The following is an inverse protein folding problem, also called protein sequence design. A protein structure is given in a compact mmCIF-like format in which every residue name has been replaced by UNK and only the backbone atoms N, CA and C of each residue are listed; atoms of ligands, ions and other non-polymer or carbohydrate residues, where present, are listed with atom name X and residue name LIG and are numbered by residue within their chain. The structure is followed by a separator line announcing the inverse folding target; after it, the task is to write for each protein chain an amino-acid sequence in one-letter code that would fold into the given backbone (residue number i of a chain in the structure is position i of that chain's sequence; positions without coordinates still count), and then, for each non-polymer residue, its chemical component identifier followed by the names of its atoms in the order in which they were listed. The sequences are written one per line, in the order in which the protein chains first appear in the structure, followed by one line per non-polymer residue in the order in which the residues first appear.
data_IF_437437067326
#
_entry.id   IF_437437067326
#
_cell.length_a   1.000
_cell.length_b   1.000
_cell.length_c   1.000
_cell.angle_alpha   90.00
_cell.angle_beta   90.00
_cell.angle_gamma   90.00
#
_symmetry.space_group_name_H-M   'P 1'
#
loop_
_entity.id
_entity.type
_entity.pdbx_description
1 polymer ?
#
# COMPACT_ATOMS: atom_id res chain seq x y z
N UNK A 1 -57.99 -17.77 20.79
CA UNK A 1 -57.11 -17.55 21.20
C UNK A 1 -55.94 -18.02 20.13
N UNK A 2 -56.28 -17.02 18.84
CA UNK A 2 -55.55 -17.38 17.79
C UNK A 2 -53.56 -16.35 18.00
N UNK A 3 -52.91 -17.25 18.07
CA UNK A 3 -51.58 -16.89 17.74
C UNK A 3 -50.87 -16.51 16.73
N UNK A 4 -50.62 -14.53 16.20
CA UNK A 4 -50.04 -14.43 15.42
C UNK A 4 -48.61 -15.08 14.58
N UNK A 5 -49.18 -15.68 13.95
CA UNK A 5 -47.48 -16.10 12.48
C UNK A 5 -46.89 -14.73 12.29
N UNK A 6 -45.87 -14.49 13.10
CA UNK A 6 -44.46 -13.39 12.50
C UNK A 6 -44.10 -13.91 11.63
N UNK A 7 -44.58 -13.64 10.00
CA UNK A 7 -43.59 -13.93 9.23
C UNK A 7 -42.24 -12.80 9.32
N UNK A 8 -41.23 -14.29 9.54
CA UNK A 8 -39.54 -13.48 9.53
C UNK A 8 -39.56 -13.33 7.84
N UNK A 9 -39.27 -12.29 7.45
CA UNK A 9 -38.86 -12.24 5.98
C UNK A 9 -37.33 -11.77 5.76
N UNK A 10 -36.95 -13.13 5.48
CA UNK A 10 -35.52 -12.99 5.73
C UNK A 10 -34.86 -11.97 4.04
N UNK A 11 -34.35 -10.57 4.43
CA UNK A 11 -34.01 -9.84 3.23
C UNK A 11 -33.07 -10.95 2.27
N UNK A 12 -33.92 -10.77 1.36
CA UNK A 12 -32.99 -11.77 -0.09
C UNK A 12 -31.47 -10.89 -0.53
N UNK A 13 -30.38 -11.14 0.06
CA UNK A 13 -29.31 -10.86 -0.58
C UNK A 13 -29.40 -10.20 -2.21
N UNK A 14 -29.13 -9.00 -3.03
CA UNK A 14 -29.31 -8.80 -4.19
C UNK A 14 -28.39 -9.81 -4.65
N UNK A 15 -28.66 -10.63 -5.63
CA UNK A 15 -27.83 -11.19 -6.29
C UNK A 15 -26.91 -10.55 -7.09
N UNK A 16 -25.58 -11.58 -7.01
CA UNK A 16 -24.21 -11.12 -7.27
C UNK A 16 -24.51 -11.35 -9.07
N UNK A 17 -23.88 -9.53 -9.53
CA UNK A 17 -23.50 -9.82 -10.54
C UNK A 17 -22.67 -10.95 -11.60
N UNK A 18 -22.82 -11.28 -12.81
CA UNK A 18 -22.05 -12.29 -13.10
C UNK A 18 -20.57 -12.08 -13.08
N UNK A 19 -20.23 -10.79 -13.42
CA UNK A 19 -18.77 -10.09 -12.91
C UNK A 19 -18.48 -10.05 -11.64
N UNK A 20 -19.15 -10.33 -10.69
CA UNK A 20 -18.76 -10.44 -9.26
C UNK A 20 -18.24 -11.55 -9.33
N UNK A 21 -19.17 -12.60 -9.54
CA UNK A 21 -18.86 -13.83 -9.32
C UNK A 21 -17.67 -14.32 -10.24
N UNK A 22 -17.68 -13.80 -11.32
CA UNK A 22 -16.34 -13.82 -12.12
C UNK A 22 -15.03 -13.53 -10.88
N UNK A 23 -14.89 -12.26 -10.71
CA UNK A 23 -13.81 -11.55 -10.02
C UNK A 23 -13.53 -12.22 -8.27
N UNK A 24 -14.81 -13.03 -8.04
CA UNK A 24 -14.63 -14.17 -6.83
C UNK A 24 -13.62 -14.92 -7.21
N UNK A 25 -14.04 -16.13 -8.28
CA UNK A 25 -13.10 -17.08 -8.55
C UNK A 25 -12.00 -16.97 -9.30
N UNK A 26 -10.98 -15.63 -9.32
CA UNK A 26 -10.14 -14.81 -9.99
C UNK A 26 -8.93 -14.92 -8.80
N UNK A 27 -9.46 -14.95 -7.19
CA UNK A 27 -8.67 -14.59 -6.17
C UNK A 27 -8.52 -15.74 -5.64
N UNK A 28 -7.45 -16.71 -5.17
CA UNK A 28 -7.77 -18.06 -4.27
C UNK A 28 -8.37 -17.47 -3.14
N UNK A 29 -9.35 -18.21 -2.52
CA UNK A 29 -10.03 -17.87 -0.96
C UNK A 29 -9.25 -17.57 -0.13
N UNK A 30 -9.23 -16.56 0.29
CA UNK A 30 -8.00 -16.31 1.39
C UNK A 30 -8.47 -17.18 2.59
N UNK A 31 -7.77 -17.90 3.38
CA UNK A 31 -7.74 -17.97 4.60
C UNK A 31 -6.50 -17.59 5.53
N UNK A 32 -7.46 -17.38 7.03
CA UNK A 32 -6.34 -16.79 8.14
C UNK A 32 -5.05 -17.47 7.83
N UNK A 33 -3.99 -16.96 8.01
CA UNK A 33 -2.65 -17.73 8.06
C UNK A 33 -2.04 -18.03 9.41
N UNK A 34 -3.46 -17.34 10.60
CA UNK A 34 -2.57 -17.71 11.79
C UNK A 34 -4.08 -18.27 12.41
N UNK A 35 -4.18 -18.36 13.84
CA UNK A 35 -5.47 -18.43 14.79
C UNK A 35 -5.78 -17.29 15.41
N UNK A 36 -4.92 -16.05 15.36
CA UNK A 36 -5.14 -14.76 15.68
C UNK A 36 -6.58 -14.28 15.72
N UNK A 37 -7.33 -14.18 16.41
CA UNK A 37 -8.41 -13.85 16.62
C UNK A 37 -9.39 -12.28 15.48
N UNK A 38 -7.94 -11.36 15.74
CA UNK A 38 -8.35 -10.25 15.46
C UNK A 38 -8.22 -10.29 13.58
N UNK A 39 -7.04 -11.43 13.41
CA UNK A 39 -7.24 -11.86 11.81
C UNK A 39 -8.05 -12.23 11.24
N UNK A 40 -9.27 -13.60 12.17
CA UNK A 40 -9.94 -14.06 11.36
C UNK A 40 -11.01 -13.55 11.71
N UNK A 41 -11.63 -12.80 12.57
CA UNK A 41 -13.06 -11.46 12.51
C UNK A 41 -12.80 -10.49 10.75
N UNK A 42 -11.21 -10.13 10.69
CA UNK A 42 -11.38 -9.45 9.12
C UNK A 42 -11.61 -10.33 8.32
N UNK A 43 -10.91 -11.79 8.38
CA UNK A 43 -11.25 -12.56 7.41
C UNK A 43 -13.10 -12.84 7.03
N UNK A 44 -13.36 -13.21 8.30
CA UNK A 44 -15.01 -13.60 8.10
C UNK A 44 -15.72 -12.48 7.60
N UNK A 45 -15.12 -10.66 7.65
CA UNK A 45 -15.57 -9.73 7.40
C UNK A 45 -15.28 -9.86 6.21
N UNK A 46 -14.17 -10.48 4.76
CA UNK A 46 -13.88 -10.38 3.70
C UNK A 46 -14.75 -11.07 3.10
N UNK A 47 -15.05 -12.32 3.93
CA UNK A 47 -16.15 -13.20 3.18
C UNK A 47 -17.20 -13.31 3.34
N UNK A 48 -17.72 -12.59 4.07
CA UNK A 48 -19.26 -12.62 4.17
C UNK A 48 -19.72 -11.22 4.12
N UNK A 49 -19.07 -10.16 4.28
CA UNK A 49 -19.27 -8.79 3.89
C UNK A 49 -18.60 -8.02 2.99
N UNK A 50 -18.48 -8.45 1.66
CA UNK A 50 -17.12 -7.92 1.02
C UNK A 50 -17.92 -6.39 0.19
N UNK A 51 -19.02 -6.72 -0.22
CA UNK A 51 -19.66 -5.47 -0.41
C UNK A 51 -19.60 -4.24 0.45
N UNK A 52 -19.91 -4.23 1.65
CA UNK A 52 -20.28 -3.31 2.86
C UNK A 52 -18.33 -3.24 2.99
N UNK A 53 -17.83 -4.07 2.78
CA UNK A 53 -16.18 -3.24 3.37
C UNK A 53 -15.53 -2.40 2.00
N UNK A 54 -16.21 -2.93 0.88
CA UNK A 54 -16.22 -2.24 -0.29
C UNK A 54 -15.94 -0.74 0.12
N UNK A 55 -17.48 -0.28 0.39
CA UNK A 55 -18.19 -0.02 0.70
C UNK A 55 -17.16 1.71 1.67
N UNK A 56 -17.16 1.02 2.34
CA UNK A 56 -16.69 1.55 3.66
C UNK A 56 -14.67 2.20 3.43
N UNK A 57 -14.12 1.18 2.70
CA UNK A 57 -12.92 1.84 2.24
C UNK A 57 -12.70 3.32 1.33
N UNK A 58 -14.50 2.69 0.45
CA UNK A 58 -14.64 4.14 -0.91
C UNK A 58 -14.88 5.15 0.33
N UNK A 59 -15.25 4.93 1.46
CA UNK A 59 -15.78 6.37 2.78
C UNK A 59 -14.29 6.94 3.20
N UNK A 60 -13.37 5.89 3.09
CA UNK A 60 -12.01 6.39 3.68
C UNK A 60 -11.55 7.68 2.71
N UNK A 61 -11.30 8.72 2.95
CA UNK A 61 -11.04 10.20 2.35
C UNK A 61 -9.64 10.08 1.51
N UNK A 62 -8.53 8.99 2.13
CA UNK A 62 -7.34 8.53 1.50
C UNK A 62 -7.03 7.05 0.40
N UNK A 63 -8.84 6.56 0.02
CA UNK A 63 -8.98 5.80 -0.81
C UNK A 63 -9.12 6.45 -2.14
N UNK A 64 -9.57 8.19 -2.01
CA UNK A 64 -9.93 8.78 -3.36
C UNK A 64 -11.30 7.97 -3.96
N UNK A 65 -12.49 7.30 -2.89
CA UNK A 65 -13.56 6.74 -3.62
C UNK A 65 -13.08 5.17 -4.02
N UNK A 66 -12.29 4.52 -3.28
CA UNK A 66 -11.58 3.50 -3.63
C UNK A 66 -10.73 3.41 -5.28
N UNK A 67 -10.05 4.26 -5.54
CA UNK A 67 -9.70 5.07 -6.92
C UNK A 67 -8.16 3.97 -6.22
N UNK A 68 -7.43 4.56 -5.10
CA UNK A 68 -6.35 4.27 -4.15
C UNK A 68 -6.04 2.56 -4.06
N UNK A 69 -5.33 1.61 -3.86
CA UNK A 69 -5.42 0.60 -3.56
C UNK A 69 -4.45 0.82 -2.95
N UNK A 70 -4.45 0.41 -1.64
CA UNK A 70 -3.31 0.72 -0.46
C UNK A 70 -3.80 -0.36 0.49
N UNK A 71 -2.78 -1.33 1.22
CA UNK A 71 -3.19 -2.08 2.42
C UNK A 71 -2.93 -1.17 3.42
N UNK A 72 -2.11 0.09 3.37
CA UNK A 72 -2.16 0.53 4.82
C UNK A 72 -3.87 0.75 5.40
N UNK A 73 -4.12 1.57 3.74
CA UNK A 73 -5.78 2.17 3.97
C UNK A 73 -6.44 1.21 4.43
N UNK A 74 -6.62 0.08 3.82
CA UNK A 74 -7.50 -0.65 4.21
C UNK A 74 -7.40 -1.85 5.85
N UNK A 75 -6.49 -1.58 6.21
CA UNK A 75 -6.08 -1.55 7.39
C UNK A 75 -7.23 -1.04 8.40
N UNK A 76 -7.58 0.30 8.37
CA UNK A 76 -8.79 1.20 8.95
C UNK A 76 -9.81 0.55 8.69
N UNK A 77 -10.66 -0.43 8.11
CA UNK A 77 -11.26 -1.56 7.97
C UNK A 77 -11.32 -1.89 9.23
N UNK A 78 -10.67 -2.27 9.72
CA UNK A 78 -10.41 -2.83 11.12
C UNK A 78 -11.10 -2.20 12.36
N UNK A 79 -11.76 -2.09 13.09
CA UNK A 79 -11.82 -0.98 14.49
C UNK A 79 -10.86 -1.64 15.70
N UNK A 80 -10.48 -2.90 15.58
CA UNK A 80 -9.08 -3.05 16.30
C UNK A 80 -7.93 -2.40 16.45
N UNK A 81 -7.63 -2.02 14.88
CA UNK A 81 -6.55 -1.34 14.57
C UNK A 81 -6.58 0.19 14.45
N UNK A 82 -7.80 0.50 14.46
CA UNK A 82 -8.36 2.14 14.34
C UNK A 82 -8.17 2.50 16.28
N UNK A 83 -8.49 1.39 17.25
CA UNK A 83 -8.36 1.31 18.44
C UNK A 83 -6.78 1.60 18.79
N UNK A 84 -5.91 0.63 17.78
CA UNK A 84 -4.89 0.35 18.52
C UNK A 84 -3.96 0.15 17.09
N UNK A 85 -2.97 1.10 16.89
CA UNK A 85 -2.33 1.03 15.63
C UNK A 85 -1.03 -0.03 15.76
N UNK A 86 -0.85 -0.30 17.01
CA UNK A 86 0.10 -1.57 16.99
C UNK A 86 -0.40 -2.67 16.91
N UNK A 87 -1.35 -2.64 16.60
CA UNK A 87 -1.77 -3.72 15.81
C UNK A 87 -1.84 -4.31 14.27
N UNK A 88 -1.08 -3.52 14.10
CA UNK A 88 -0.91 -3.60 12.17
C UNK A 88 -0.99 -4.52 12.04
N UNK A 89 0.43 -5.22 11.90
CA UNK A 89 0.72 -6.64 11.45
C UNK A 89 -0.56 -7.99 11.70
N UNK A 90 -1.88 -7.91 13.02
CA UNK A 90 -2.40 -8.52 13.02
C UNK A 90 -3.86 -8.56 11.97
N UNK A 91 -3.97 -7.27 11.50
CA UNK A 91 -4.78 -7.21 10.25
C UNK A 91 -3.74 -7.30 8.81
N UNK A 92 -2.73 -7.32 8.46
CA UNK A 92 -1.99 -7.15 7.24
C UNK A 92 -2.58 -7.76 6.23
N UNK A 93 -2.42 -9.37 6.41
CA UNK A 93 -2.87 -10.50 5.35
C UNK A 93 -4.43 -10.03 5.21
N UNK A 94 -5.26 -9.86 5.94
CA UNK A 94 -6.84 -9.51 5.27
C UNK A 94 -6.60 -8.49 4.55
N UNK A 95 -6.07 -7.12 5.24
CA UNK A 95 -6.02 -5.70 4.61
C UNK A 95 -5.34 -6.44 3.49
N UNK A 96 -4.68 -7.06 2.66
CA UNK A 96 -3.69 -7.57 1.54
C UNK A 96 -4.64 -8.48 0.76
N UNK A 97 -5.01 -8.74 1.54
CA UNK A 97 -5.94 -9.83 0.25
C UNK A 97 -7.19 -8.97 0.19
N UNK A 98 -8.04 -8.15 0.79
CA UNK A 98 -8.99 -7.10 0.70
C UNK A 98 -8.39 -6.49 -1.20
N UNK A 99 -7.37 -5.79 -0.98
CA UNK A 99 -6.20 -4.88 -1.66
C UNK A 99 -6.74 -5.70 -3.41
N UNK A 100 -5.63 -7.02 -2.94
CA UNK A 100 -5.61 -7.59 -4.29
C UNK A 100 -7.17 -8.07 -4.71
N UNK A 101 -8.53 -8.53 -3.65
CA UNK A 101 -9.55 -8.57 -4.25
C UNK A 101 -9.95 -7.55 -5.31
N UNK A 102 -10.18 -6.16 -4.93
CA UNK A 102 -10.47 -5.04 -5.47
C UNK A 102 -10.11 -4.99 -6.93
N UNK A 103 -8.78 -5.19 -6.79
CA UNK A 103 -7.77 -4.94 -7.50
C UNK A 103 -7.78 -6.06 -8.99
N UNK A 104 -8.42 -7.36 -9.04
CA UNK A 104 -8.40 -8.56 -9.56
C UNK A 104 -9.89 -7.96 -10.24
N UNK A 105 -11.27 -7.78 -9.26
CA UNK A 105 -12.24 -7.16 -9.59
C UNK A 105 -12.24 -6.11 -10.40
N UNK A 106 -11.65 -4.88 -10.70
CA UNK A 106 -11.53 -3.27 -11.36
C UNK A 106 -11.08 -4.09 -12.73
N UNK A 107 -9.87 -4.82 -12.34
CA UNK A 107 -9.68 -5.30 -13.90
C UNK A 107 -10.18 -6.19 -14.82
N UNK A 108 -10.88 -6.78 -13.95
CA UNK A 108 -12.15 -7.98 -14.91
C UNK A 108 -13.24 -6.81 -15.28
N UNK A 109 -13.32 -5.39 -14.70
CA UNK A 109 -14.49 -4.84 -15.05
C UNK A 109 -14.15 -3.67 -16.76
N UNK A 110 -14.75 -3.23 -17.68
CA UNK A 110 -14.20 -2.18 -18.47
C UNK A 110 -14.13 -1.10 -17.65
N UNK A 111 -12.72 -0.13 -18.33
CA UNK A 111 -12.74 0.74 -18.05
C UNK A 111 -13.55 1.94 -17.48
N UNK A 112 -13.95 2.53 -16.55
CA UNK A 112 -14.62 3.52 -16.04
C UNK A 112 -14.85 4.88 -17.20
N UNK A 113 -16.10 5.26 -17.70
CA UNK A 113 -16.19 6.40 -18.60
C UNK A 113 -15.51 7.41 -18.59
N UNK A 114 -14.45 7.69 -19.63
CA UNK A 114 -13.93 9.46 -18.59
C UNK A 114 -12.17 9.36 -18.21
N UNK A 115 -12.04 8.09 -17.84
CA UNK A 115 -10.85 7.78 -17.16
C UNK A 115 -9.66 7.04 -18.29
N UNK A 116 -8.24 7.45 -17.98
CA UNK A 116 -7.32 6.45 -19.14
C UNK A 116 -7.14 4.78 -18.94
N UNK A 117 -7.64 4.48 -19.87
CA UNK A 117 -7.23 2.42 -19.58
C UNK A 117 -5.72 2.40 -18.80
N UNK A 118 -5.53 3.27 -17.87
CA UNK A 118 -4.13 2.80 -16.71
C UNK A 118 -4.44 2.38 -15.76
N UNK A 119 -2.96 1.25 -15.44
CA UNK A 119 -2.92 1.11 -13.81
C UNK A 119 -2.07 2.04 -13.45
N UNK A 120 -1.84 2.81 -12.55
CA UNK A 120 -0.68 3.55 -11.74
C UNK A 120 -0.27 2.54 -10.62
N UNK A 121 1.08 2.27 -11.01
CA UNK A 121 1.64 2.00 -9.48
C UNK A 121 2.68 2.21 -9.03
N UNK A 122 2.61 2.67 -7.54
CA UNK A 122 3.73 3.07 -7.21
C UNK A 122 4.86 2.28 -6.91
N UNK A 123 5.79 2.82 -6.09
CA UNK A 123 7.18 2.06 -6.06
C UNK A 123 7.93 3.09 -5.38
N UNK A 124 9.02 2.48 -4.01
CA UNK A 124 9.94 3.02 -3.23
C UNK A 124 9.57 2.60 -2.15
N UNK A 125 10.61 2.75 -0.95
CA UNK A 125 10.86 2.34 0.27
C UNK A 125 9.74 3.61 1.17
N UNK A 126 9.88 2.81 2.59
CA UNK A 126 8.92 3.07 3.48
C UNK A 126 9.50 4.66 4.04
N UNK A 127 9.04 5.03 3.61
CA UNK A 127 9.14 6.83 3.92
C UNK A 127 9.13 8.21 3.14
N UNK A 128 9.66 7.91 2.15
CA UNK A 128 10.35 7.75 0.28
C UNK A 128 9.57 8.95 -0.10
N UNK A 129 8.05 9.41 0.43
CA UNK A 129 7.54 10.04 0.51
C UNK A 129 6.48 9.97 -0.60
N UNK A 130 6.18 9.12 -1.42
CA UNK A 130 5.44 8.78 -2.33
C UNK A 130 4.58 9.60 -3.20
N UNK A 131 3.14 9.53 -2.17
CA UNK A 131 1.95 10.50 -1.83
C UNK A 131 2.78 12.22 -2.35
N UNK A 132 3.23 12.75 -1.77
CA UNK A 132 4.23 13.95 -1.79
C UNK A 132 4.57 14.22 -3.03
N UNK A 133 5.68 12.89 -3.44
CA UNK A 133 6.09 13.31 -4.68
C UNK A 133 5.39 13.55 -6.15
N UNK A 134 4.73 12.71 -5.93
CA UNK A 134 3.31 12.57 -7.02
C UNK A 134 2.60 13.83 -7.13
N UNK A 135 2.47 14.26 -6.08
CA UNK A 135 1.46 15.28 -6.33
C UNK A 135 2.59 16.82 -6.43
N UNK A 136 3.80 16.43 -6.12
CA UNK A 136 4.85 17.78 -6.47
C UNK A 136 4.73 17.78 -8.05
N UNK A 137 5.22 16.54 -8.57
CA UNK A 137 5.28 16.92 -10.65
C UNK A 137 3.97 16.79 -10.78
N UNK A 138 3.59 18.20 -11.39
CA UNK A 138 2.83 18.54 -12.46
C UNK A 138 2.38 17.38 -13.24
N UNK A 139 3.21 16.54 -14.18
CA UNK A 139 2.79 16.21 -15.43
C UNK A 139 2.65 14.62 -14.86
N UNK A 140 3.12 14.39 -13.77
CA UNK A 140 2.99 12.86 -13.27
C UNK A 140 1.43 12.71 -12.65
N UNK A 141 1.30 14.43 -11.54
CA UNK A 141 -0.12 14.68 -10.25
C UNK A 141 -1.26 14.25 -11.56
N UNK A 142 -1.17 14.68 -12.73
CA UNK A 142 -2.34 15.12 -14.40
C UNK A 142 -2.27 13.34 -14.70
N UNK A 143 -1.32 12.77 -14.85
CA UNK A 143 -1.68 11.22 -14.92
C UNK A 143 -2.14 10.04 -13.94
N UNK A 144 -1.94 10.66 -13.09
CA UNK A 144 -2.60 9.74 -11.89
C UNK A 144 -3.90 9.98 -12.07
N UNK A 145 -4.27 11.56 -11.91
CA UNK A 145 -5.21 12.04 -11.89
C UNK A 145 -6.86 11.42 -12.92
N UNK A 146 -5.81 11.09 -14.23
CA UNK A 146 -6.86 10.57 -15.06
C UNK A 146 -6.42 8.69 -15.20
N UNK A 147 -5.86 8.39 -14.62
CA UNK A 147 -5.60 6.68 -14.46
C UNK A 147 -6.53 6.36 -13.76
N UNK A 148 -7.41 5.10 -14.03
CA UNK A 148 -8.22 4.42 -13.49
C UNK A 148 -7.68 3.37 -12.32
N UNK A 149 -6.74 3.39 -11.61
CA UNK A 149 -6.87 3.49 -10.52
C UNK A 149 -5.16 3.54 -9.99
N UNK A 150 -4.79 3.55 -8.92
CA UNK A 150 -3.53 3.84 -8.24
C UNK A 150 -3.16 2.81 -7.31
N UNK A 151 -2.81 1.78 -7.32
CA UNK A 151 -2.11 0.52 -6.78
C UNK A 151 -0.49 0.94 -5.84
N UNK A 152 -0.90 1.40 -4.56
CA UNK A 152 -0.31 2.45 -3.85
C UNK A 152 0.82 1.05 -3.11
N UNK A 153 2.03 0.99 -3.29
CA UNK A 153 2.62 -0.26 -3.05
C UNK A 153 4.18 0.08 -2.82
N UNK A 154 5.36 -0.53 -2.13
CA UNK A 154 6.56 -0.36 -1.86
C UNK A 154 7.35 -0.85 -3.08
N UNK A 155 6.60 -1.97 -4.11
CA UNK A 155 7.31 -2.79 -5.08
C UNK A 155 8.52 -3.60 -4.94
N UNK A 156 8.95 -3.77 -3.82
CA UNK A 156 10.14 -4.72 -3.19
C UNK A 156 10.83 -5.81 -3.24
N UNK A 157 9.50 -6.41 -4.29
CA UNK A 157 9.68 -7.76 -4.29
C UNK A 157 9.55 -7.75 -6.27
N UNK A 158 10.22 -8.81 -7.09
CA UNK A 158 10.29 -8.32 -8.02
C UNK A 158 8.84 -9.68 -9.13
N UNK A 159 8.93 -10.79 -8.21
CA UNK A 159 8.01 -11.41 -8.60
C UNK A 159 6.34 -11.17 -8.17
N UNK A 160 6.31 -10.56 -6.99
CA UNK A 160 4.95 -10.34 -6.85
C UNK A 160 4.83 -9.00 -7.70
N UNK A 161 5.54 -7.63 -7.64
CA UNK A 161 5.68 -6.56 -8.45
C UNK A 161 5.24 -7.71 -10.15
N UNK A 162 5.78 -7.88 -10.70
CA UNK A 162 5.77 -8.43 -11.94
C UNK A 162 4.45 -9.18 -12.13
N UNK A 163 4.43 -10.13 -11.27
CA UNK A 163 2.59 -10.74 -11.64
C UNK A 163 1.61 -9.58 -10.68
N UNK A 164 1.71 -8.63 -10.15
CA UNK A 164 0.55 -7.65 -10.60
C UNK A 164 0.56 -6.88 -11.86
N UNK A 165 1.96 -6.01 -12.36
CA UNK A 165 2.17 -5.86 -13.56
C UNK A 165 1.68 -6.96 -14.90
N UNK A 166 1.81 -8.36 -14.95
CA UNK A 166 1.18 -9.17 -16.03
C UNK A 166 -0.42 -9.22 -15.60
N UNK A 167 -1.27 -8.80 -14.57
CA UNK A 167 -2.33 -9.09 -14.25
C UNK A 167 -3.28 -7.84 -14.86
N UNK A 168 -2.23 -6.64 -14.53
CA UNK A 168 -2.95 -5.40 -15.92
C UNK A 168 -2.96 -5.58 -17.24
N UNK A 169 -1.72 -6.05 -17.42
CA UNK A 169 -1.38 -5.98 -19.56
C UNK A 169 -2.38 -7.27 -19.83
N UNK A 170 -3.01 -8.07 -19.10
CA UNK A 170 -3.83 -8.89 -19.09
C UNK A 170 -5.11 -8.80 -19.55
N UNK A 171 -5.52 -7.79 -18.30
CA UNK A 171 -6.97 -6.90 -18.42
C UNK A 171 -6.82 -5.97 -19.36
N UNK A 172 -6.33 -5.95 -20.38
CA UNK A 172 -5.55 -4.64 -21.47
C UNK A 172 -5.37 -3.60 -20.93
N UNK A 173 -4.92 -3.18 -19.72
CA UNK A 173 -4.49 -2.07 -19.33
C UNK A 173 -3.51 -1.48 -19.02
N UNK A 174 -3.15 -0.51 -19.58
CA UNK A 174 -1.55 -0.07 -19.76
C UNK A 174 -1.18 0.02 -18.00
N UNK A 175 0.46 0.07 -18.19
CA UNK A 175 0.98 0.36 -16.61
C UNK A 175 1.91 1.18 -16.86
N UNK A 176 1.48 2.54 -15.66
CA UNK A 176 2.82 3.77 -15.40
C UNK A 176 3.38 2.77 -13.59
N UNK A 177 4.82 2.56 -13.65
CA UNK A 177 5.37 2.98 -12.73
C UNK A 177 6.18 3.96 -12.36
N UNK A 178 5.86 4.71 -11.00
CA UNK A 178 5.90 6.17 -10.35
C UNK A 178 7.14 5.49 -9.09
N UNK A 179 8.48 5.53 -9.50
CA UNK A 179 9.43 5.05 -8.35
C UNK A 179 9.38 6.33 -7.41
N UNK A 180 9.47 6.62 -6.52
CA UNK A 180 10.12 7.72 -5.80
C UNK A 180 11.21 6.95 -4.85
N UNK A 181 12.49 8.01 -5.30
CA UNK A 181 13.82 7.37 -5.01
C UNK A 181 13.32 9.15 -3.28
N UNK A 182 14.27 8.18 -2.36
CA UNK A 182 14.61 9.12 -1.25
C UNK A 182 15.83 8.48 -0.36
N UNK A 183 16.91 8.55 0.16
CA UNK A 183 18.11 8.26 1.10
C UNK A 183 16.87 7.68 1.84
N UNK A 184 17.50 6.17 2.30
CA UNK A 184 16.99 5.45 3.24
C UNK A 184 17.09 6.13 4.48
N UNK A 185 17.99 6.47 4.89
CA UNK A 185 18.47 7.56 6.70
C UNK A 185 17.23 8.63 6.42
N UNK A 186 17.01 9.70 4.97
CA UNK A 186 16.52 10.75 5.11
C UNK A 186 14.97 10.35 5.20
N UNK A 187 14.64 9.04 4.69
CA UNK A 187 13.40 8.51 4.52
C UNK A 187 12.79 8.02 6.08
N UNK A 188 13.84 7.27 6.77
CA UNK A 188 13.43 7.17 8.10
C UNK A 188 13.39 8.32 8.76
N UNK A 189 14.09 9.50 9.01
CA UNK A 189 14.24 10.71 10.12
C UNK A 189 12.82 11.66 9.70
N UNK A 190 13.22 11.88 8.07
CA UNK A 190 11.88 13.30 7.91
C UNK A 190 10.88 12.11 7.46
N UNK A 191 10.36 11.30 7.23
CA UNK A 191 9.64 10.54 6.77
C UNK A 191 9.14 9.31 8.12
N UNK A 192 9.33 8.33 8.30
CA UNK A 192 8.66 7.03 9.03
C UNK A 192 8.64 8.02 10.47
N UNK A 193 9.92 8.25 11.26
CA UNK A 193 9.70 8.76 12.62
C UNK A 193 8.91 9.75 12.10
N UNK A 194 8.72 10.80 12.11
CA UNK A 194 7.87 12.38 11.54
C UNK A 194 6.47 11.32 11.82
N UNK A 195 5.92 10.79 11.13
CA UNK A 195 4.98 9.96 10.82
C UNK A 195 4.68 8.83 11.94
N UNK A 196 5.31 8.39 12.85
CA UNK A 196 4.86 7.64 14.14
C UNK A 196 4.67 8.37 15.24
N UNK A 197 5.48 9.22 15.34
CA UNK A 197 5.85 10.67 16.33
C UNK A 197 4.06 11.40 15.85
N UNK A 198 4.02 12.03 14.67
CA UNK A 198 2.60 12.37 14.69
C UNK A 198 1.35 11.53 15.63
N UNK A 199 1.07 10.25 14.85
CA UNK A 199 0.24 9.13 14.95
C UNK A 199 0.19 8.93 16.41
N UNK A 200 1.50 8.92 17.51
CA UNK A 200 1.06 8.57 18.75
C UNK A 200 0.49 9.82 19.16
N UNK A 201 1.25 11.31 18.64
CA UNK A 201 0.21 12.42 19.58
C UNK A 201 -1.12 12.63 19.37
N UNK A 202 -1.88 12.20 18.05
CA UNK A 202 -2.86 11.94 17.32
C UNK A 202 -3.85 10.92 18.23
N UNK A 203 -3.31 9.90 18.40
CA UNK A 203 -4.16 8.74 18.61
C UNK A 203 -3.66 7.52 19.65
N UNK A 204 -2.51 8.30 20.61
CA UNK A 204 -1.83 7.43 21.92
C UNK A 204 -0.56 6.31 21.43
N UNK A 205 -1.00 5.90 19.77
CA UNK A 205 -0.17 5.20 19.30
C UNK A 205 0.45 5.64 17.92
N UNK A 206 1.38 5.22 17.50
CA UNK A 206 2.28 5.22 16.37
C UNK A 206 2.64 4.14 15.34
N UNK A 207 2.48 4.28 13.89
CA UNK A 207 2.75 2.76 13.64
C UNK A 207 4.49 3.14 13.35
N UNK A 208 4.63 1.85 13.63
CA UNK A 208 6.61 1.60 13.18
C UNK A 208 6.46 0.63 12.60
N UNK A 209 7.93 1.07 11.46
CA UNK A 209 8.57 -0.30 10.99
C UNK A 209 10.23 -0.80 11.58
N UNK A 210 10.26 -1.55 11.37
CA UNK A 210 11.74 -2.51 12.19
C UNK A 210 12.72 -1.80 11.10
N UNK A 211 14.21 -1.46 11.71
CA UNK A 211 14.74 -1.16 10.45
C UNK A 211 15.07 -1.88 9.76
N UNK A 212 15.40 -2.93 10.13
CA UNK A 212 15.53 -4.01 8.62
C UNK A 212 14.36 -4.38 7.64
N UNK A 213 13.31 -4.38 8.36
CA UNK A 213 12.11 -3.64 6.90
C UNK A 213 12.42 -2.48 6.29
N UNK A 214 12.53 -1.56 7.00
CA UNK A 214 12.76 -0.28 6.73
C UNK A 214 13.87 0.12 5.33
N UNK A 215 14.95 -1.00 5.87
CA UNK A 215 16.12 -1.05 4.98
C UNK A 215 15.60 -2.00 3.30
N UNK A 216 15.72 -3.31 3.89
CA UNK A 216 14.69 -4.05 3.08
C UNK A 216 14.20 -3.22 1.88
N UNK A 217 12.82 -2.89 2.12
CA UNK A 217 11.96 -2.01 1.34
C UNK A 217 12.97 -0.89 0.58
N UNK A 218 13.70 -0.13 0.82
CA UNK A 218 14.50 0.83 0.14
C UNK A 218 15.15 -0.25 -1.22
N UNK A 219 16.05 -0.77 -0.57
CA UNK A 219 16.95 -1.99 -1.36
C UNK A 219 16.05 -2.33 -2.07
N UNK A 220 14.86 -3.30 -1.55
CA UNK A 220 14.45 -4.10 -2.99
C UNK A 220 13.69 -3.19 -3.75
N UNK A 221 12.91 -2.05 -3.44
CA UNK A 221 12.79 -1.16 -4.75
C UNK A 221 13.25 -0.83 -5.44
N UNK A 222 14.58 -0.29 -5.04
CA UNK A 222 15.64 0.08 -6.15
C UNK A 222 15.77 -1.52 -6.80
N UNK A 223 16.23 -2.47 -6.51
CA UNK A 223 16.64 -3.69 -7.21
C UNK A 223 15.37 -3.73 -7.97
N UNK A 224 14.20 -4.23 -7.46
CA UNK A 224 12.97 -4.82 -8.59
C UNK A 224 12.80 -3.31 -9.83
N UNK A 225 12.75 -2.38 -9.58
CA UNK A 225 12.69 -1.07 -10.41
C UNK A 225 13.26 -1.78 -11.98
N UNK A 226 15.30 -1.66 -11.16
CA UNK A 226 15.95 -1.81 -12.29
C UNK A 226 15.76 -3.16 -13.07
N UNK A 227 15.38 -4.70 -12.23
CA UNK A 227 14.90 -5.47 -13.11
C UNK A 227 13.55 -5.59 -13.81
N UNK A 228 12.73 -4.34 -13.76
CA UNK A 228 11.13 -4.52 -14.28
C UNK A 228 11.89 -3.63 -15.20
N UNK A 229 12.36 -2.19 -15.25
CA UNK A 229 13.33 -1.58 -16.34
C UNK A 229 13.69 -2.83 -17.38
N UNK A 230 14.36 -3.24 -17.07
CA UNK A 230 15.15 -4.69 -18.21
C UNK A 230 14.12 -4.98 -18.73
N UNK A 231 12.87 -6.47 -18.25
CA UNK A 231 12.17 -7.41 -18.51
C UNK A 231 11.01 -6.36 -19.55
N UNK A 232 10.77 -5.09 -18.96
CA UNK A 232 9.75 -4.33 -19.90
C UNK A 232 10.57 -2.95 -21.30
N UNK A 233 11.75 -2.71 -21.08
CA UNK A 233 12.14 -2.11 -21.94
C UNK A 233 11.76 -1.59 -23.33
N UNK A 234 10.61 -2.99 -23.85
CA UNK A 234 10.50 -2.89 -25.33
C UNK A 234 9.10 -3.29 -25.36
N UNK A 235 8.15 -3.05 -23.67
CA UNK A 235 6.56 -2.99 -23.71
C UNK A 235 6.04 -1.36 -23.92
N UNK A 236 5.51 -1.63 -24.93
CA UNK A 236 4.77 0.21 -25.44
C UNK A 236 3.72 0.25 -24.13
N UNK A 237 3.33 -0.63 -23.54
CA UNK A 237 2.11 -0.48 -22.36
C UNK A 237 2.83 -0.22 -21.29
N UNK A 238 3.71 0.04 -21.26
CA UNK A 238 4.86 -0.96 -19.44
C UNK A 238 5.59 0.90 -19.48
N UNK A 239 5.35 1.76 -18.76
CA UNK A 239 6.25 2.57 -18.66
C UNK A 239 6.80 3.18 -17.51
N UNK A 240 7.96 3.72 -17.05
CA UNK A 240 8.99 3.45 -15.76
C UNK A 240 9.09 5.19 -15.31
N UNK A 241 8.78 5.73 -14.49
CA UNK A 241 9.42 6.68 -14.03
C UNK A 241 10.15 7.28 -13.04
N UNK A 242 10.59 7.95 -12.52
CA UNK A 242 11.37 7.83 -11.86
C UNK A 242 11.33 9.31 -11.16
N UNK A 243 10.98 9.45 -9.87
CA UNK A 243 11.12 10.98 -9.13
C UNK A 243 12.20 10.24 -7.76
N UNK A 244 13.32 11.67 -7.83
CA UNK A 244 14.26 12.19 -6.94
C UNK A 244 13.43 12.49 -5.79
N UNK A 245 13.25 12.15 -4.38
CA UNK A 245 12.76 13.44 -3.58
C UNK A 245 13.69 13.34 -2.31
N UNK A 246 15.25 13.31 -2.67
CA UNK A 246 15.89 13.73 -1.76
C UNK A 246 16.51 14.61 -1.04
N UNK A 247 15.83 15.28 -2.08
CA UNK A 247 15.80 17.51 -1.41
C UNK A 247 14.38 17.60 -1.04
N UNK A 248 13.85 16.46 -0.24
CA UNK A 248 12.34 16.89 0.76
C UNK A 248 11.24 17.44 -0.20
N UNK A 249 10.31 17.78 0.64
CA UNK A 249 9.12 18.50 0.19
C UNK A 249 9.06 19.02 -0.71
N UNK A 250 8.49 19.17 -1.62
CA UNK A 250 8.62 20.38 -2.92
C UNK A 250 9.48 20.68 -3.26
N UNK A 251 10.75 19.60 -3.14
CA UNK A 251 11.87 19.55 -4.30
C UNK A 251 12.03 18.69 -4.59
N UNK A 252 10.84 17.90 -5.32
CA UNK A 252 10.84 16.31 -5.89
C UNK A 252 11.01 16.85 -7.38
N UNK A 253 11.56 16.09 -8.19
CA UNK A 253 12.06 16.50 -9.18
C UNK A 253 12.35 14.94 -10.02
N UNK A 254 11.81 14.85 -11.28
CA UNK A 254 12.08 13.92 -12.67
C UNK A 254 13.90 13.38 -12.74
N UNK A 255 14.07 11.91 -12.72
CA UNK A 255 15.22 11.64 -12.38
C UNK A 255 15.26 10.29 -13.53
N UNK A 256 16.45 9.72 -13.50
CA UNK A 256 16.81 8.63 -13.78
C UNK A 256 17.08 7.16 -13.43
N UNK A 257 17.41 6.19 -13.43
CA UNK A 257 17.51 5.30 -12.67
C UNK A 257 19.16 5.12 -12.19
N UNK A 258 20.36 5.62 -13.36
CA UNK A 258 21.36 5.77 -13.82
C UNK A 258 21.65 6.68 -13.15
N UNK A 259 21.32 7.95 -12.39
CA UNK A 259 21.57 8.70 -11.83
C UNK A 259 21.37 8.73 -10.06
N UNK A 260 20.44 7.97 -9.37
CA UNK A 260 20.42 7.10 -8.54
C UNK A 260 22.09 6.63 -7.43
N UNK A 261 22.48 7.31 -6.63
CA UNK A 261 23.13 6.47 -5.97
C UNK A 261 23.16 4.84 -5.32
N UNK A 262 24.59 4.20 -6.12
CA UNK A 262 24.97 3.26 -5.19
C UNK A 262 24.48 2.78 -3.94
N UNK A 263 23.73 1.87 -3.22
CA UNK A 263 23.32 1.77 -1.71
C UNK A 263 24.46 1.03 -1.31
N UNK A 264 25.10 1.01 -0.41
CA UNK A 264 26.09 0.08 0.17
C UNK A 264 25.03 -0.53 1.24
N UNK A 265 24.48 -1.87 1.47
CA UNK A 265 23.64 -2.17 2.56
C UNK A 265 24.09 -2.02 3.95
N UNK A 266 25.05 -2.51 4.65
CA UNK A 266 26.17 -2.57 5.67
C UNK A 266 26.39 -1.01 5.64
N UNK A 267 26.71 -0.47 5.28
CA UNK A 267 26.84 1.48 5.72
C UNK A 267 25.28 2.18 6.23
N UNK A 268 24.16 1.92 5.13
CA UNK A 268 23.11 2.37 5.32
C UNK A 268 22.42 1.79 6.55
N UNK A 269 22.29 0.72 7.01
CA UNK A 269 21.85 0.19 8.02
C UNK A 269 22.72 0.64 9.23
N UNK A 270 23.56 0.62 9.44
CA UNK A 270 24.24 1.31 10.32
C UNK A 270 23.97 2.47 10.43
N UNK A 271 24.38 3.25 9.76
CA UNK A 271 23.24 5.04 9.42
C UNK A 271 21.89 5.17 10.14
N UNK A 272 20.89 4.17 9.92
CA UNK A 272 19.57 4.37 10.06
C UNK A 272 19.38 3.63 11.47
N UNK A 273 20.32 2.87 12.27
CA UNK A 273 20.64 2.85 13.70
C UNK A 273 21.14 3.98 14.10
N UNK A 274 21.90 4.36 13.96
CA UNK A 274 23.03 5.71 14.64
C UNK A 274 21.73 6.92 14.46
N UNK A 275 20.95 7.09 13.12
CA UNK A 275 20.06 8.11 13.79
C UNK A 275 18.46 7.53 14.56
N UNK A 276 18.00 6.32 14.51
CA UNK A 276 17.65 6.08 15.33
C UNK A 276 17.58 6.62 17.08
N UNK A 277 18.89 5.71 17.58
CA UNK A 277 19.50 5.52 18.89
C UNK A 277 19.70 7.92 18.88
N UNK A 278 20.34 8.45 17.66
CA UNK A 278 20.27 10.10 17.84
C UNK A 278 18.99 10.41 18.11
N UNK A 279 17.84 10.10 17.50
CA UNK A 279 16.48 10.68 17.81
C UNK A 279 15.43 10.22 18.90
N UNK A 280 15.88 8.94 19.46
CA UNK A 280 15.76 8.47 20.94
C UNK A 280 16.05 9.37 22.32
N UNK A 281 17.74 9.72 21.82
CA UNK A 281 18.71 10.54 23.24
C UNK A 281 18.25 11.69 23.24
N UNK A 282 17.96 12.81 21.76
CA UNK A 282 17.24 13.89 21.76
C UNK A 282 15.82 14.13 21.97
N UNK A 283 15.25 13.02 22.60
CA UNK A 283 13.38 13.23 22.89
C UNK A 283 12.74 13.77 22.22
N UNK A 284 13.18 13.01 20.60
CA UNK A 284 12.16 13.19 19.58
C UNK A 284 11.59 12.46 18.53
N UNK A 285 11.57 11.11 19.91
CA UNK A 285 10.46 9.92 19.62
C UNK A 285 10.90 9.45 20.86
N UNK A 286 9.24 8.62 21.48
CA UNK A 286 8.66 8.25 22.55
C UNK A 286 9.94 6.54 22.65
N UNK A 287 9.95 5.99 24.20
CA UNK A 287 10.51 4.52 24.47
C UNK A 287 9.80 3.71 23.50
N UNK A 288 8.44 3.83 23.49
CA UNK A 288 8.16 3.05 22.63
C UNK A 288 7.97 3.18 21.10
N UNK A 289 7.95 4.36 20.71
CA UNK A 289 8.41 4.42 19.13
C UNK A 289 9.67 3.85 18.77
N UNK A 290 10.83 3.85 20.04
CA UNK A 290 12.28 3.68 19.20
C UNK A 290 12.08 2.03 19.50
N UNK A 291 11.51 1.20 20.17
CA UNK A 291 11.80 -0.33 20.76
C UNK A 291 10.46 -0.68 19.43
N UNK A 292 9.33 -0.06 18.80
CA UNK A 292 9.07 -0.58 17.41
C UNK A 292 9.73 -0.25 16.36
N UNK A 293 10.89 0.33 16.31
CA UNK A 293 11.85 0.34 15.45
C UNK A 293 13.02 -0.47 15.33
N UNK A 294 13.84 -0.72 16.62
CA UNK A 294 14.41 -1.47 17.28
C UNK A 294 14.27 -2.98 16.93
N UNK A 295 12.99 -3.30 16.95
CA UNK A 295 12.94 -4.42 16.74
C UNK A 295 13.70 -5.32 15.62
N UNK A 296 14.44 -6.05 15.67
CA UNK A 296 15.25 -7.45 14.80
C UNK A 296 14.19 -7.83 13.93
N UNK A 297 14.02 -7.34 13.31
CA UNK A 297 13.49 -8.45 11.42
C UNK A 297 13.46 -9.74 11.75
N UNK A 298 12.79 -10.65 12.30
CA UNK A 298 13.08 -12.38 12.36
C UNK A 298 12.78 -13.00 11.46
#
# INVERSE_FOLDING_TARGET
MAVPLSSMMAAAQPAQSPDQVRAAALVPQAQPQSQDPIEQEYFDRLQNDYLKLRQEYAAIKESGGGKILNTDIARELSPHYLADRTKSANVHEPSSQFIKRVYAEKLSNPTPKGMDNTVVFTAGGTGAGKTTALEAVKNISDSVKRAEMVYDTNMNKFETSDKKIQQALKGNRKVSIIYTYRDPVEALENGALKRANRQEKEHGTGRTVPIGEHLKTHIGALNTIHELQEKYKNNPKVKIQVIDNSRGAGKSAVSSLDKLPKLNENEVQRRLYDTLDRARRSGAISENTYRGFAVNSR
#
